data_IF_897305912526
#
_entry.id   IF_897305912526
#
_cell.length_a   1.000
_cell.length_b   1.000
_cell.length_c   1.000
_cell.angle_alpha   90.00
_cell.angle_beta   90.00
_cell.angle_gamma   90.00
#
_symmetry.space_group_name_H-M   'P 1'
#
loop_
_entity.id
_entity.type
_entity.pdbx_description
1 polymer ?
#
# COMPACT_ATOMS: atom_id res chain seq x y z
N UNK A 1 -7.57 15.10 11.95
CA UNK A 1 -7.02 15.21 10.44
C UNK A 1 -6.67 14.29 9.40
N UNK A 2 -6.49 14.20 8.49
CA UNK A 2 -6.36 13.25 7.84
C UNK A 2 -4.66 12.54 7.89
N UNK A 3 -4.85 11.41 8.15
CA UNK A 3 -3.11 11.05 8.00
C UNK A 3 -3.15 10.10 6.73
N UNK A 4 -1.90 9.50 6.61
CA UNK A 4 -1.41 8.80 5.40
C UNK A 4 -0.91 7.80 5.81
N UNK A 5 -0.76 6.87 4.79
CA UNK A 5 -0.24 5.61 4.90
C UNK A 5 0.25 4.98 3.66
N UNK A 6 1.07 4.26 3.57
CA UNK A 6 2.17 3.83 2.38
C UNK A 6 1.15 2.26 1.76
N UNK A 7 0.89 2.08 0.67
CA UNK A 7 0.39 0.97 -0.03
C UNK A 7 1.29 0.51 -0.91
N UNK A 8 1.27 -0.82 -1.30
CA UNK A 8 2.61 -1.33 -1.98
C UNK A 8 1.64 -2.50 -2.41
N UNK A 9 1.32 -2.07 -4.33
CA UNK A 9 0.67 -3.75 -4.89
C UNK A 9 2.30 -4.72 -5.02
N UNK A 10 2.59 -5.65 -4.79
CA UNK A 10 3.48 -6.37 -5.15
C UNK A 10 3.65 -7.12 -5.94
N UNK A 11 5.21 -7.35 -5.86
CA UNK A 11 5.49 -7.99 -7.50
C UNK A 11 4.08 -9.26 -8.27
N UNK A 12 3.63 -9.74 -7.60
CA UNK A 12 2.75 -10.74 -7.53
C UNK A 12 1.39 -9.88 -7.99
N UNK A 13 0.99 -9.07 -7.36
CA UNK A 13 -0.09 -8.40 -7.64
C UNK A 13 -0.27 -7.76 -9.16
N UNK A 14 0.98 -7.15 -9.36
CA UNK A 14 1.31 -6.32 -10.34
C UNK A 14 1.33 -7.29 -11.75
N UNK A 15 1.67 -8.89 -11.72
CA UNK A 15 1.90 -9.72 -12.69
C UNK A 15 1.18 -10.15 -12.71
N UNK A 16 0.05 -10.28 -11.95
CA UNK A 16 -1.36 -10.64 -12.16
C UNK A 16 -2.43 -9.86 -13.13
N UNK A 17 -1.91 -8.53 -13.15
CA UNK A 17 -2.89 -7.87 -13.44
C UNK A 17 -3.74 -7.10 -12.16
N UNK A 18 -3.41 -7.08 -11.29
CA UNK A 18 -4.87 -6.72 -10.42
C UNK A 18 -4.38 -5.10 -9.87
N UNK A 19 -3.95 -4.70 -10.56
CA UNK A 19 -3.74 -2.99 -10.07
C UNK A 19 -4.87 -2.26 -10.23
N UNK A 20 -5.38 -2.23 -11.44
CA UNK A 20 -6.40 -1.54 -11.13
C UNK A 20 -7.99 -2.36 -10.12
N UNK A 21 -8.04 -3.44 -10.61
CA UNK A 21 -9.01 -3.81 -9.18
C UNK A 21 -8.87 -3.54 -7.71
N UNK A 22 -7.24 -3.26 -7.94
CA UNK A 22 -7.18 -2.99 -5.64
C UNK A 22 -6.78 -1.25 -5.77
N UNK A 23 -6.63 -0.58 -6.57
CA UNK A 23 -6.95 0.81 -6.99
C UNK A 23 -8.10 1.09 -6.44
N UNK A 24 -8.78 0.58 -7.18
CA UNK A 24 -10.37 1.04 -7.34
C UNK A 24 -10.42 0.88 -5.64
N UNK A 25 -10.17 -0.24 -5.27
CA UNK A 25 -10.81 -0.45 -3.82
C UNK A 25 -10.66 0.84 -2.95
N UNK A 26 -9.81 1.43 -3.10
CA UNK A 26 -9.14 2.44 -2.26
C UNK A 26 -9.72 3.30 -2.63
N UNK A 27 -10.20 4.06 -3.80
CA UNK A 27 -10.67 5.18 -4.43
C UNK A 27 -12.60 4.51 -3.69
N UNK A 28 -13.00 3.54 -4.33
CA UNK A 28 -14.44 3.48 -3.95
C UNK A 28 -14.75 3.60 -2.10
N UNK A 29 -13.46 3.13 -1.18
CA UNK A 29 -13.67 3.46 0.17
C UNK A 29 -13.49 4.68 0.26
N UNK A 30 -13.49 5.88 -0.73
CA UNK A 30 -13.39 7.35 -0.22
C UNK A 30 -11.77 8.12 -0.28
N UNK A 31 -10.73 7.23 0.17
CA UNK A 31 -9.43 7.68 0.62
C UNK A 31 -8.72 8.48 -0.95
N UNK A 32 -8.72 9.63 -0.48
CA UNK A 32 -7.70 10.88 -1.16
C UNK A 32 -6.23 9.77 -1.88
N UNK A 33 -6.18 9.20 -3.05
CA UNK A 33 -4.49 9.07 -3.82
C UNK A 33 -3.80 10.31 -3.94
N UNK A 34 -2.58 10.45 -3.16
CA UNK A 34 -1.88 11.56 -3.14
C UNK A 34 -0.60 11.16 -3.85
N UNK A 35 0.16 9.97 -3.73
CA UNK A 35 1.19 9.30 -4.49
C UNK A 35 0.82 8.11 -5.48
N UNK A 36 1.44 7.89 -6.61
CA UNK A 36 1.01 6.64 -7.46
C UNK A 36 2.37 6.76 -8.25
N UNK A 37 2.75 5.22 -8.56
CA UNK A 37 3.61 5.31 -9.36
C UNK A 37 3.88 3.87 -9.47
N UNK A 38 4.46 3.21 -10.72
CA UNK A 38 5.10 2.02 -10.92
C UNK A 38 6.76 1.63 -11.00
N UNK A 39 7.44 1.32 -10.12
CA UNK A 39 8.99 1.29 -9.74
C UNK A 39 9.21 -0.06 -9.77
N UNK A 40 10.35 -0.42 -10.26
CA UNK A 40 10.97 -1.68 -9.98
C UNK A 40 11.88 -1.26 -8.84
N UNK A 41 11.61 -1.73 -7.59
CA UNK A 41 12.70 -1.12 -6.67
C UNK A 41 13.93 -2.27 -6.18
N UNK A 42 15.39 -1.06 -6.19
CA UNK A 42 16.46 -1.32 -5.90
C UNK A 42 16.29 -1.95 -4.49
N UNK A 43 17.83 -2.72 -4.87
CA UNK A 43 18.30 -3.25 -3.42
C UNK A 43 18.09 -2.59 -1.72
N UNK A 44 18.55 -1.45 -2.24
CA UNK A 44 18.83 -0.48 -1.19
C UNK A 44 17.22 0.21 -1.13
N UNK A 45 16.35 0.26 -1.58
CA UNK A 45 15.07 0.54 -1.26
C UNK A 45 14.48 -1.25 -0.37
N UNK A 46 14.74 -2.01 -0.74
CA UNK A 46 14.18 -3.16 -0.08
C UNK A 46 14.80 -3.53 1.20
N UNK A 47 16.16 -3.02 1.38
CA UNK A 47 16.72 -3.30 2.73
C UNK A 47 15.99 -2.45 3.62
N UNK A 48 15.87 -0.66 3.28
CA UNK A 48 15.32 0.28 3.99
C UNK A 48 14.05 -0.24 4.62
N UNK A 49 13.08 -0.62 3.45
CA UNK A 49 11.86 -1.24 4.50
C UNK A 49 11.85 -2.66 4.76
N UNK A 50 12.38 -3.57 4.81
CA UNK A 50 12.47 -4.14 5.41
C UNK A 50 13.19 -4.74 6.59
N UNK A 51 14.17 -3.41 7.36
CA UNK A 51 15.49 -3.26 8.32
C UNK A 51 15.43 -3.93 9.13
N UNK A 52 14.39 -4.17 9.68
CA UNK A 52 13.09 -5.07 10.93
C UNK A 52 13.28 -6.34 10.78
N UNK A 53 13.97 -6.88 9.46
CA UNK A 53 13.73 -8.01 9.73
C UNK A 53 15.24 -9.19 9.26
N UNK A 54 16.39 -7.73 8.84
CA UNK A 54 17.77 -8.03 8.81
C UNK A 54 18.31 -8.96 9.88
N UNK A 55 18.50 -10.05 9.25
CA UNK A 55 19.11 -11.17 10.25
C UNK A 55 18.46 -12.20 10.20
N UNK A 56 16.91 -11.97 10.33
CA UNK A 56 16.32 -13.08 10.28
C UNK A 56 15.92 -13.70 8.67
N UNK A 57 16.21 -15.41 9.32
CA UNK A 57 15.94 -16.53 8.13
C UNK A 57 15.48 -16.14 6.82
N UNK A 58 14.40 -15.55 6.80
CA UNK A 58 13.18 -15.17 5.73
C UNK A 58 13.41 -14.13 5.09
N UNK A 59 14.39 -13.12 5.49
CA UNK A 59 15.03 -11.74 5.18
C UNK A 59 15.51 -12.14 3.48
N UNK A 60 16.31 -12.95 3.22
CA UNK A 60 16.54 -12.78 2.06
C UNK A 60 15.40 -13.19 1.02
N UNK A 61 14.76 -13.94 1.37
CA UNK A 61 13.37 -14.56 -0.12
C UNK A 61 12.94 -12.88 0.41
N UNK A 62 12.42 -12.34 0.84
CA UNK A 62 11.63 -10.62 1.57
C UNK A 62 12.65 -10.04 0.09
N UNK A 63 13.43 -9.81 0.14
CA UNK A 63 14.54 -9.23 -0.56
C UNK A 63 14.72 -9.42 -2.03
N UNK A 64 14.38 -10.67 -2.35
CA UNK A 64 14.27 -11.27 -3.54
C UNK A 64 12.80 -11.13 -4.31
N UNK A 65 11.76 -11.57 -3.51
CA UNK A 65 10.59 -11.17 -4.02
C UNK A 65 10.25 -9.89 -4.08
N UNK A 66 10.68 -8.91 -3.56
CA UNK A 66 9.92 -7.68 -3.52
C UNK A 66 11.12 -6.87 -4.72
N UNK A 67 12.33 -7.19 -5.05
CA UNK A 67 13.20 -6.91 -6.37
C UNK A 67 12.63 -8.00 -7.52
N UNK A 68 11.72 -8.25 -7.46
CA UNK A 68 11.81 -10.07 -8.74
C UNK A 68 10.80 -9.13 -10.10
N UNK A 69 10.23 -7.83 -9.57
CA UNK A 69 9.71 -6.82 -10.46
C UNK A 69 8.54 -5.88 -10.08
N UNK A 70 8.19 -5.34 -11.26
CA UNK A 70 7.77 -3.57 -10.45
C UNK A 70 6.57 -4.13 -9.76
N UNK A 71 6.65 -2.87 -9.07
CA UNK A 71 5.55 -2.98 -7.63
C UNK A 71 4.87 -1.52 -8.11
N UNK A 72 3.69 -1.22 -7.46
CA UNK A 72 2.92 -0.16 -7.28
C UNK A 72 3.00 0.91 -6.02
N UNK A 73 3.39 1.40 -5.96
CA UNK A 73 3.26 2.37 -4.66
C UNK A 73 2.49 3.60 -4.74
N UNK A 74 1.80 3.85 -3.45
CA UNK A 74 0.97 4.60 -3.07
C UNK A 74 1.07 5.19 -2.15
N UNK A 75 0.87 6.51 -1.92
CA UNK A 75 0.51 7.20 -0.38
C UNK A 75 -1.03 7.34 -0.64
N UNK A 76 -1.62 7.32 0.47
CA UNK A 76 -3.33 7.31 0.33
C UNK A 76 -3.72 8.00 1.80
N UNK A 77 -4.39 9.23 1.24
CA UNK A 77 -4.53 9.77 2.79
C UNK A 77 -5.93 9.90 2.89
N UNK A 78 -6.07 9.95 4.23
CA UNK A 78 -7.86 9.46 4.96
C UNK A 78 -7.89 9.60 6.20
N UNK A 79 -9.23 9.84 7.27
CA UNK A 79 -9.56 9.24 8.25
C UNK A 79 -9.30 8.07 8.83
N UNK A 80 -8.22 7.97 9.76
CA UNK A 80 -7.71 6.78 10.14
C UNK A 80 -7.40 5.48 8.77
N UNK A 81 -6.68 6.12 8.42
CA UNK A 81 -6.41 5.51 6.92
C UNK A 81 -5.23 3.93 6.97
N UNK A 82 -4.66 4.24 8.28
CA UNK A 82 -3.46 3.64 8.08
C UNK A 82 -4.67 1.83 8.66
N UNK A 83 -5.31 2.23 9.67
CA UNK A 83 -6.24 0.77 10.10
C UNK A 83 -7.33 0.87 9.29
N UNK A 84 -8.45 1.20 8.79
CA UNK A 84 -8.74 0.52 8.06
C UNK A 84 -8.59 0.54 6.44
N UNK A 85 -7.00 1.07 6.20
CA UNK A 85 -6.70 0.08 4.76
C UNK A 85 -6.07 -1.38 5.15
N UNK A 86 -5.66 -1.51 6.22
CA UNK A 86 -4.88 -2.89 6.62
C UNK A 86 -6.44 -3.76 6.86
N UNK A 87 -7.18 -3.34 7.55
CA UNK A 87 -8.69 -3.61 7.51
C UNK A 87 -9.46 -4.46 6.23
N UNK A 88 -9.41 -3.31 5.09
CA UNK A 88 -9.66 -3.49 3.65
C UNK A 88 -8.95 -4.68 2.68
N UNK A 89 -6.87 -4.78 3.42
CA UNK A 89 -5.88 -5.62 2.99
C UNK A 89 -6.70 -7.24 3.50
N UNK A 90 -7.02 -7.18 4.64
CA UNK A 90 -7.54 -8.65 5.04
C UNK A 90 -5.86 -9.07 6.03
N UNK A 91 -6.08 -10.08 6.58
CA UNK A 91 -4.78 -10.67 7.58
C UNK A 91 -3.69 -10.81 6.58
N UNK A 92 -2.81 -11.46 7.08
CA UNK A 92 -1.52 -11.75 6.07
C UNK A 92 -1.58 -13.15 5.74
N UNK A 93 -2.13 -14.08 6.67
CA UNK A 93 -2.35 -15.30 5.78
C UNK A 93 -3.63 -15.53 5.07
N UNK A 94 -3.61 -15.34 3.41
CA UNK A 94 -5.11 -15.42 3.03
C UNK A 94 -6.33 -16.37 3.59
N UNK A 95 -5.77 -17.43 4.15
CA UNK A 95 -6.62 -18.39 4.69
C UNK A 95 -7.33 -18.02 6.36
N UNK A 96 -6.80 -16.97 6.77
CA UNK A 96 -7.38 -16.07 8.14
C UNK A 96 -8.32 -14.88 7.56
N UNK A 97 -7.93 -14.10 6.48
CA UNK A 97 -8.50 -13.10 5.74
C UNK A 97 -10.06 -13.08 5.71
N UNK A 98 -10.89 -12.03 6.29
CA UNK A 98 -12.31 -12.19 6.17
C UNK A 98 -12.80 -11.93 4.57
N UNK A 99 -13.68 -12.77 4.56
CA UNK A 99 -14.45 -12.94 3.11
C UNK A 99 -14.38 -11.03 2.40
N UNK A 100 -14.17 -10.59 1.48
CA UNK A 100 -14.40 -9.55 0.89
C UNK A 100 -13.04 -8.37 0.85
N UNK A 101 -12.10 -9.09 1.58
CA UNK A 101 -10.64 -8.37 2.00
C UNK A 101 -10.15 -8.74 0.63
N UNK A 102 -8.78 -7.74 0.53
CA UNK A 102 -8.33 -7.62 -0.34
C UNK A 102 -7.40 -8.87 -1.08
N UNK A 103 -6.69 -9.95 0.59
CA UNK A 103 -5.96 -11.14 0.58
C UNK A 103 -7.03 -12.13 0.49
N UNK A 104 -8.39 -12.06 0.88
CA UNK A 104 -9.22 -13.27 1.03
C UNK A 104 -9.44 -13.25 -1.07
N UNK A 105 -9.73 -12.38 -1.49
CA UNK A 105 -10.27 -12.44 -3.32
C UNK A 105 -9.39 -13.03 -3.63
N UNK A 106 -7.89 -12.46 -3.18
CA UNK A 106 -6.86 -12.46 -4.67
C UNK A 106 -5.45 -13.69 -4.30
N UNK A 107 -5.33 -13.40 -2.94
CA UNK A 107 -4.59 -13.95 -2.50
C UNK A 107 -4.43 -15.46 -2.38
N UNK A 108 -3.59 -15.66 -2.52
CA UNK A 108 -3.23 -17.47 -2.31
C UNK A 108 -2.35 -18.31 -1.57
N UNK A 109 -1.54 -17.62 -1.10
CA UNK A 109 -0.63 -17.74 -0.06
C UNK A 109 -0.16 -16.54 0.87
N UNK A 110 0.45 -16.99 1.59
CA UNK A 110 1.51 -15.87 2.86
C UNK A 110 2.63 -15.22 1.84
N UNK A 111 3.34 -15.75 1.47
CA UNK A 111 4.13 -15.21 0.40
C UNK A 111 3.76 -14.64 -0.53
N UNK A 112 3.03 -14.65 -1.28
CA UNK A 112 2.39 -13.90 -2.50
C UNK A 112 1.38 -13.41 -2.03
N UNK A 113 0.87 -12.54 -1.30
CA UNK A 113 -0.05 -11.89 -0.54
C UNK A 113 -0.66 -10.70 -0.90
N UNK A 114 0.09 -10.34 -2.21
CA UNK A 114 -0.29 -9.29 -3.14
C UNK A 114 0.07 -8.03 -2.61
N UNK A 115 -0.18 -7.34 -0.97
CA UNK A 115 -0.48 -6.25 -0.90
C UNK A 115 0.59 -5.97 0.03
N UNK A 116 0.79 -4.84 0.47
CA UNK A 116 1.41 -4.34 1.60
C UNK A 116 0.94 -2.91 2.36
N UNK A 117 0.71 -2.45 3.38
CA UNK A 117 0.01 -1.77 3.98
C UNK A 117 0.71 -1.16 5.19
N UNK A 118 1.13 -0.17 5.59
CA UNK A 118 1.98 0.61 6.68
C UNK A 118 1.32 0.49 7.66
N UNK A 119 2.09 -0.19 9.12
CA UNK A 119 1.29 -1.09 10.32
C UNK A 119 1.08 0.35 11.46
N UNK A 120 1.50 1.40 11.41
CA UNK A 120 1.67 2.67 12.38
C UNK A 120 2.00 3.88 11.76
N UNK A 121 1.56 5.10 12.34
CA UNK A 121 2.09 6.40 11.70
C UNK A 121 3.50 6.45 11.20
N UNK A 122 4.12 5.82 12.44
CA UNK A 122 5.69 5.90 12.15
C UNK A 122 6.48 5.11 10.89
N UNK A 123 5.99 3.69 10.97
CA UNK A 123 6.18 3.02 10.02
C UNK A 123 5.80 3.51 8.47
N UNK A 124 4.44 4.54 7.99
CA UNK A 124 4.22 4.87 7.39
C UNK A 124 4.88 5.97 6.79
N UNK A 125 5.29 6.89 7.91
CA UNK A 125 6.37 8.09 7.40
C UNK A 125 7.75 7.48 6.66
N UNK A 126 7.89 6.66 7.14
CA UNK A 126 9.70 5.86 6.98
C UNK A 126 9.45 5.09 5.89
N UNK A 127 8.73 4.68 5.24
CA UNK A 127 7.89 3.83 4.33
C UNK A 127 7.66 4.52 3.18
N UNK A 128 6.67 5.93 3.58
CA UNK A 128 6.62 7.05 2.13
C UNK A 128 8.09 7.27 1.59
N UNK A 129 8.96 7.97 2.55
CA UNK A 129 10.55 8.39 2.59
C UNK A 129 11.11 7.85 1.68
N UNK A 130 11.08 6.43 1.88
CA UNK A 130 11.84 5.31 0.80
C UNK A 130 11.65 5.55 -0.34
N UNK A 131 10.10 5.52 -0.85
CA UNK A 131 9.04 5.58 -2.21
C UNK A 131 9.67 6.81 -2.94
N UNK A 132 9.40 8.13 -2.17
CA UNK A 132 8.99 9.00 -2.45
C UNK A 132 9.26 10.28 -2.12
N UNK A 133 9.78 11.26 -3.15
CA UNK A 133 10.36 12.14 -3.06
C UNK A 133 9.16 13.00 -2.33
N UNK A 134 9.21 14.78 -1.94
CA UNK A 134 8.58 15.15 -1.47
C UNK A 134 7.73 15.36 -3.03
N UNK A 135 8.53 15.90 -3.62
CA UNK A 135 7.62 16.61 -5.13
C UNK A 135 6.78 15.79 -5.70
N UNK A 136 6.72 14.38 -5.74
CA UNK A 136 5.79 13.20 -6.15
C UNK A 136 4.87 13.27 -5.05
N UNK A 137 4.54 14.12 -4.48
CA UNK A 137 3.29 13.89 -3.33
C UNK A 137 2.47 14.80 -3.82
N UNK A 138 1.32 14.32 -4.60
CA UNK A 138 0.58 16.06 -4.80
C UNK A 138 -0.78 15.55 -3.80
N UNK A 139 -0.80 16.64 -2.70
CA UNK A 139 -1.64 16.54 -1.56
C UNK A 139 -2.54 17.63 -1.64
N UNK A 140 -1.93 18.96 -2.58
CA UNK A 140 -2.54 20.05 -2.39
C UNK A 140 -3.45 20.15 -3.50
N UNK A 141 -4.56 19.86 -2.71
CA UNK A 141 -6.06 19.81 -3.72
C UNK A 141 -7.36 18.67 -3.31
N UNK A 142 -8.65 19.18 -3.81
CA UNK A 142 -9.28 18.81 -2.84
C UNK A 142 -10.44 17.57 -4.00
N UNK A 143 -10.74 16.65 -3.19
CA UNK A 143 -11.79 15.81 -4.46
C UNK A 143 -13.37 16.34 -4.28
N UNK A 144 -13.72 15.96 -6.08
CA UNK A 144 -14.95 16.40 -5.99
C UNK A 144 -15.96 16.24 -4.77
N UNK A 145 -16.50 15.11 -4.41
CA UNK A 145 -16.77 15.10 -3.42
C UNK A 145 -17.23 15.83 -2.26
N UNK A 146 -15.37 15.88 -1.00
CA UNK A 146 -15.48 17.07 -0.81
C UNK A 146 -16.01 18.45 -1.44
N UNK A 147 -15.84 18.72 -1.98
CA UNK A 147 -16.15 19.92 -2.72
C UNK A 147 -17.86 20.16 -3.14
N UNK A 148 -18.27 19.36 -3.08
CA UNK A 148 -19.46 19.16 -3.52
C UNK A 148 -20.53 19.01 -2.01
N UNK A 149 -20.29 18.26 -0.65
CA UNK A 149 -20.38 18.78 0.28
C UNK A 149 -20.27 19.65 1.31
N UNK A 150 -18.96 20.40 0.91
CA UNK A 150 -18.94 21.82 1.18
C UNK A 150 -19.64 22.77 0.70
N UNK A 151 -20.03 22.97 -1.11
CA UNK A 151 -20.81 23.91 -1.45
C UNK A 151 -22.41 23.21 -0.87
N UNK A 152 -22.61 22.05 -0.61
CA UNK A 152 -24.11 21.80 0.37
C UNK A 152 -24.34 22.58 1.63
N UNK A 153 -23.67 23.17 2.16
CA UNK A 153 -23.70 24.19 3.43
C UNK A 153 -24.21 25.41 3.62
#
# INVERSE_FOLDING_TARGET
>A
MAERTFIAIKPDGVKRNLIGKIVTRFEEKGYKIIGLKLLLPTLEMAKAHYAEHEGKPFYPRLLSYITSGPIVAMVVEGVNVIEESRKMMGKTKPEEAEVGTIRFDYALSQEYNIIHGSDSAASAEREIAIYFKEEEICSNWTTMLEMIMDNGK
#
